data_IF_889530727365
#
_entry.id   IF_889530727365
#
_cell.length_a   1.000
_cell.length_b   1.000
_cell.length_c   1.000
_cell.angle_alpha   90.00
_cell.angle_beta   90.00
_cell.angle_gamma   90.00
#
_symmetry.space_group_name_H-M   'P 1'
#
loop_
_entity.id
_entity.type
_entity.pdbx_description
1 polymer ?
#
# COMPACT_ATOMS: atom_id res chain seq x y z
N UNK A 1 -17.15 46.78 23.81
CA UNK A 1 -18.03 47.15 24.83
C UNK A 1 -19.57 46.24 24.65
N UNK A 2 -19.75 45.69 23.02
CA UNK A 2 -20.80 44.90 23.15
C UNK A 2 -21.13 43.34 23.71
N UNK A 3 -19.66 43.13 24.58
CA UNK A 3 -20.41 41.70 25.05
C UNK A 3 -20.08 41.93 26.67
N UNK A 4 -20.51 41.07 27.36
CA UNK A 4 -19.74 40.73 28.83
C UNK A 4 -19.81 39.76 29.45
N UNK A 5 -19.10 39.68 30.40
CA UNK A 5 -18.77 38.09 31.09
C UNK A 5 -18.39 38.34 32.66
N UNK A 6 -19.02 37.70 32.83
CA UNK A 6 -19.63 35.64 32.23
C UNK A 6 -20.82 35.71 31.20
N UNK A 7 -21.26 34.79 31.06
CA UNK A 7 -22.45 35.05 30.24
C UNK A 7 -23.25 33.36 29.46
N UNK A 8 -23.95 33.42 29.18
CA UNK A 8 -24.30 31.69 29.23
C UNK A 8 -24.30 31.23 27.26
N UNK A 9 -23.59 32.03 26.97
CA UNK A 9 -22.97 31.42 25.28
C UNK A 9 -21.43 31.08 25.58
N UNK A 10 -20.73 30.13 24.92
CA UNK A 10 -19.83 29.32 25.55
C UNK A 10 -18.59 29.35 23.79
N UNK A 11 -17.85 30.59 23.89
CA UNK A 11 -17.19 30.62 22.72
C UNK A 11 -15.88 29.79 22.32
N UNK A 12 -16.05 29.19 21.79
CA UNK A 12 -14.95 28.25 20.99
C UNK A 12 -13.96 28.86 19.87
N UNK A 13 -12.70 28.63 20.11
CA UNK A 13 -11.66 29.16 19.11
C UNK A 13 -11.61 28.54 18.33
N UNK A 14 -11.21 28.25 17.05
CA UNK A 14 -11.13 27.41 16.14
C UNK A 14 -9.63 27.50 15.78
N UNK A 15 -9.08 26.09 16.00
CA UNK A 15 -7.48 26.84 15.02
C UNK A 15 -7.29 26.92 13.31
N UNK A 16 -6.75 28.04 13.28
CA UNK A 16 -6.53 28.40 11.76
C UNK A 16 -5.91 27.37 10.73
N UNK A 17 -6.50 27.37 10.09
CA UNK A 17 -6.82 26.01 8.98
C UNK A 17 -7.70 25.28 8.72
N UNK A 18 -8.62 25.20 10.00
CA UNK A 18 -10.05 24.70 10.09
C UNK A 18 -9.57 22.86 10.20
N UNK A 19 -10.42 22.24 9.86
CA UNK A 19 -10.97 21.14 9.87
C UNK A 19 -9.28 20.37 9.41
N UNK A 20 -8.87 21.05 8.43
CA UNK A 20 -7.41 20.55 8.08
C UNK A 20 -6.66 20.85 9.02
N UNK A 21 -6.09 21.30 9.72
CA UNK A 21 -5.76 21.62 10.99
C UNK A 21 -5.66 20.71 12.17
N UNK A 22 -7.01 20.69 12.36
CA UNK A 22 -7.37 19.78 13.70
C UNK A 22 -9.00 19.72 13.40
N UNK A 23 -9.32 17.85 12.71
CA UNK A 23 -10.46 17.11 12.50
C UNK A 23 -11.52 17.43 14.30
N UNK A 24 -12.24 18.89 14.72
CA UNK A 24 -13.05 18.81 15.35
C UNK A 24 -14.03 19.23 15.09
N UNK A 25 -15.68 19.76 15.80
CA UNK A 25 -16.51 20.23 15.64
C UNK A 25 -16.85 21.75 15.79
N UNK A 26 -15.74 22.49 16.28
CA UNK A 26 -15.26 23.88 16.40
C UNK A 26 -14.88 24.16 14.98
N UNK A 27 -13.76 23.51 14.51
CA UNK A 27 -13.20 24.33 13.33
C UNK A 27 -13.89 23.15 12.23
N UNK A 28 -15.20 22.44 11.87
CA UNK A 28 -16.28 22.43 11.38
C UNK A 28 -17.31 22.99 10.98
N UNK A 29 -17.67 23.75 12.11
CA UNK A 29 -18.59 25.05 11.88
C UNK A 29 -18.03 26.31 11.87
N UNK A 30 -16.76 26.68 11.82
CA UNK A 30 -16.12 27.58 11.16
C UNK A 30 -16.35 27.42 9.76
N UNK A 31 -15.39 26.36 9.02
CA UNK A 31 -15.61 25.49 7.93
C UNK A 31 -16.70 25.97 6.99
N UNK A 32 -17.51 25.19 7.44
CA UNK A 32 -19.00 25.48 6.78
C UNK A 32 -19.62 26.65 6.45
N UNK A 33 -19.18 27.16 7.73
CA UNK A 33 -19.97 29.40 7.34
C UNK A 33 -19.18 29.79 6.14
N UNK A 34 -17.94 29.47 6.12
CA UNK A 34 -16.75 29.88 5.39
C UNK A 34 -16.90 29.46 4.13
N UNK A 35 -17.12 28.23 4.08
CA UNK A 35 -17.69 27.68 2.76
C UNK A 35 -18.89 27.79 2.02
N UNK A 36 -19.83 28.65 2.64
CA UNK A 36 -21.02 28.90 2.60
C UNK A 36 -21.40 31.12 2.18
N UNK A 37 -20.04 31.16 2.32
CA UNK A 37 -19.55 32.47 1.73
C UNK A 37 -20.29 33.41 3.23
N UNK A 38 -20.61 32.86 4.23
CA UNK A 38 -20.98 34.08 5.55
C UNK A 38 -19.68 34.12 6.13
N UNK A 39 -19.88 34.88 7.19
CA UNK A 39 -18.98 35.02 8.34
C UNK A 39 -18.46 34.11 9.02
N UNK A 40 -17.12 33.79 9.35
CA UNK A 40 -16.88 32.86 9.88
C UNK A 40 -17.00 31.86 11.58
N UNK A 41 -17.83 32.25 11.31
CA UNK A 41 -18.74 31.51 13.07
C UNK A 41 -19.73 31.03 12.97
N UNK A 42 -19.45 29.63 13.53
CA UNK A 42 -20.72 28.25 13.96
C UNK A 42 -21.35 28.45 15.31
N UNK A 43 -22.35 28.17 15.01
CA UNK A 43 -23.21 27.97 16.72
C UNK A 43 -22.89 26.03 16.42
N UNK A 44 -22.93 24.88 17.87
CA UNK A 44 -22.64 24.40 17.78
C UNK A 44 -23.56 23.84 19.15
N UNK A 45 -24.07 22.15 19.03
CA UNK A 45 -24.25 21.45 20.70
C UNK A 45 -25.01 20.51 20.22
N UNK A 46 -24.00 19.21 20.96
CA UNK A 46 -24.30 17.74 21.20
C UNK A 46 -25.74 17.52 20.91
N UNK A 47 -26.07 16.18 19.98
CA UNK A 47 -27.29 16.05 20.39
C UNK A 47 -27.40 14.96 21.02
N UNK A 48 -28.41 14.81 22.43
CA UNK A 48 -28.19 13.61 23.31
C UNK A 48 -30.05 12.87 22.45
N UNK A 49 -29.88 11.66 23.11
CA UNK A 49 -31.17 10.84 23.26
C UNK A 49 -32.18 11.16 24.65
N UNK A 50 -33.63 10.89 24.81
CA UNK A 50 -34.49 11.22 25.47
C UNK A 50 -33.82 10.48 27.12
N UNK A 51 -33.01 9.80 26.67
CA UNK A 51 -32.67 8.98 28.38
C UNK A 51 -31.15 9.53 28.82
N UNK A 52 -30.46 10.91 28.62
CA UNK A 52 -29.72 11.78 28.30
C UNK A 52 -27.98 10.79 28.28
N UNK A 53 -28.53 10.20 27.09
CA UNK A 53 -27.07 9.26 26.48
C UNK A 53 -27.02 10.30 25.48
N UNK A 54 -25.57 9.85 24.53
CA UNK A 54 -25.11 10.49 23.85
C UNK A 54 -25.74 10.12 22.35
N UNK A 55 -25.64 10.66 21.35
CA UNK A 55 -26.36 10.12 20.24
C UNK A 55 -25.44 9.78 19.24
N UNK A 56 -25.55 8.46 18.94
CA UNK A 56 -24.93 7.99 17.83
C UNK A 56 -25.02 7.89 16.57
N UNK A 57 -23.50 7.09 15.33
CA UNK A 57 -24.05 7.44 14.06
C UNK A 57 -25.73 6.70 13.62
N UNK A 58 -26.34 5.88 13.75
CA UNK A 58 -27.63 5.08 13.88
C UNK A 58 -28.78 6.32 14.15
N UNK A 59 -28.90 6.27 15.50
CA UNK A 59 -29.63 7.39 15.98
C UNK A 59 -29.65 9.13 15.03
N UNK A 60 -28.70 9.10 15.18
CA UNK A 60 -28.60 10.57 14.12
C UNK A 60 -28.80 10.66 12.71
N UNK A 61 -28.90 9.08 12.32
CA UNK A 61 -29.74 9.29 10.86
C UNK A 61 -30.72 9.14 10.80
N UNK A 62 -31.70 8.75 11.76
CA UNK A 62 -32.83 8.64 12.14
C UNK A 62 -33.16 9.89 12.33
N UNK A 63 -32.17 10.76 13.44
CA UNK A 63 -32.91 12.21 13.87
C UNK A 63 -32.78 13.66 12.56
N UNK A 64 -31.95 12.89 11.91
CA UNK A 64 -31.53 14.18 10.69
C UNK A 64 -32.71 14.10 9.58
N UNK A 65 -32.87 12.41 9.29
CA UNK A 65 -34.21 12.26 8.17
C UNK A 65 -35.68 12.98 9.15
N UNK A 66 -35.93 12.74 10.76
CA UNK A 66 -37.14 13.06 10.82
C UNK A 66 -36.91 14.86 10.96
N UNK A 67 -35.78 15.31 11.09
CA UNK A 67 -36.06 16.71 10.99
C UNK A 67 -35.69 17.58 9.64
N UNK A 68 -35.23 16.57 8.75
CA UNK A 68 -35.12 17.24 7.41
C UNK A 68 -33.65 17.65 7.19
N UNK A 69 -32.67 17.12 8.01
CA UNK A 69 -31.45 17.65 8.04
C UNK A 69 -30.08 16.98 7.51
N UNK A 70 -29.27 17.51 7.07
CA UNK A 70 -28.32 16.66 5.95
C UNK A 70 -27.05 16.39 7.38
N UNK A 71 -26.52 15.20 7.07
CA UNK A 71 -25.45 14.69 7.77
C UNK A 71 -23.97 14.74 6.91
N UNK A 72 -23.49 15.12 7.36
CA UNK A 72 -22.13 14.90 6.90
C UNK A 72 -21.17 14.34 8.08
N UNK A 73 -19.69 13.67 7.63
CA UNK A 73 -18.66 13.32 8.41
C UNK A 73 -17.98 14.66 8.22
N UNK A 74 -16.98 14.83 9.38
CA UNK A 74 -15.37 15.71 9.39
C UNK A 74 -14.62 14.95 8.19
N UNK A 75 -14.53 13.65 8.16
CA UNK A 75 -13.62 13.19 6.84
C UNK A 75 -14.01 13.59 5.40
N UNK A 76 -15.59 13.52 5.56
CA UNK A 76 -16.16 14.24 4.04
C UNK A 76 -15.78 15.50 3.83
N UNK A 77 -15.74 16.34 4.74
CA UNK A 77 -15.56 17.93 4.83
C UNK A 77 -14.09 17.95 4.51
N UNK A 78 -12.80 17.65 5.11
CA UNK A 78 -11.47 17.53 4.97
C UNK A 78 -11.36 17.23 3.63
N UNK A 79 -11.83 16.17 3.07
CA UNK A 79 -11.68 15.56 1.85
C UNK A 79 -12.60 16.71 0.69
N UNK A 80 -14.10 17.09 1.01
CA UNK A 80 -14.15 17.98 0.42
C UNK A 80 -13.12 19.57 0.09
N UNK A 81 -12.63 20.07 1.09
CA UNK A 81 -11.85 21.00 1.10
C UNK A 81 -10.53 21.12 0.21
N UNK A 82 -10.35 20.00 0.87
CA UNK A 82 -8.70 19.26 -0.09
C UNK A 82 -8.97 18.80 -1.70
N UNK A 83 -10.09 18.83 -1.67
CA UNK A 83 -10.24 19.02 -3.39
C UNK A 83 -10.67 19.74 -4.19
N UNK A 84 -11.19 21.17 -3.53
CA UNK A 84 -11.71 22.24 -3.97
C UNK A 84 -11.24 23.45 -3.71
N UNK A 85 -9.98 23.56 -2.76
CA UNK A 85 -9.37 23.89 -2.28
C UNK A 85 -7.68 23.91 -2.51
N UNK A 86 -7.04 24.60 -2.54
CA UNK A 86 -5.02 24.80 -3.25
C UNK A 86 -4.30 25.41 -2.20
N UNK A 87 -3.75 23.95 -1.49
CA UNK A 87 -2.86 24.45 -0.20
C UNK A 87 -1.56 24.59 -0.14
N UNK A 88 -1.27 23.96 -1.91
CA UNK A 88 0.35 23.65 -2.33
C UNK A 88 0.59 25.56 -3.00
N UNK A 89 1.67 25.63 -3.19
CA UNK A 89 2.00 26.26 -3.81
C UNK A 89 3.45 26.15 -4.50
N UNK A 90 3.81 25.95 -5.97
CA UNK A 90 4.96 25.88 -6.54
C UNK A 90 5.84 27.17 -6.20
N UNK A 91 7.20 26.77 -5.21
CA UNK A 91 7.95 28.19 -5.44
C UNK A 91 8.93 27.96 -5.99
N UNK A 92 9.77 27.15 -6.25
CA UNK A 92 10.84 27.21 -7.25
C UNK A 92 10.98 25.54 -8.01
N UNK A 93 11.70 25.39 -8.98
CA UNK A 93 12.01 24.34 -10.05
C UNK A 93 13.55 24.13 -10.51
N UNK A 94 14.09 23.32 -10.45
CA UNK A 94 16.04 23.53 -10.38
C UNK A 94 16.11 22.26 -10.86
N UNK A 95 16.90 21.97 -12.33
CA UNK A 95 17.72 20.54 -12.57
C UNK A 95 18.71 19.75 -11.20
N UNK A 96 17.61 18.83 -10.83
CA UNK A 96 18.55 17.95 -10.52
C UNK A 96 19.78 16.84 -11.08
N UNK A 97 20.99 16.45 -10.90
CA UNK A 97 21.26 15.52 -11.90
C UNK A 97 21.63 14.73 -10.12
N UNK A 98 21.79 13.69 -10.49
CA UNK A 98 21.87 12.37 -9.02
C UNK A 98 22.37 11.28 -9.81
N UNK A 99 23.32 10.44 -9.36
CA UNK A 99 23.61 9.34 -9.37
C UNK A 99 22.20 8.04 -9.79
N UNK A 100 21.27 8.71 -9.42
CA UNK A 100 19.89 7.63 -10.18
C UNK A 100 19.60 8.40 -11.31
N UNK A 101 20.64 9.15 -11.59
CA UNK A 101 19.49 9.78 -13.21
C UNK A 101 19.42 11.08 -12.96
N UNK A 102 18.91 11.97 -14.04
CA UNK A 102 19.02 13.56 -14.28
C UNK A 102 17.33 13.64 -14.38
N UNK A 103 16.74 14.74 -13.00
CA UNK A 103 15.56 14.59 -13.12
C UNK A 103 15.47 16.29 -12.13
N UNK A 104 14.37 16.86 -12.57
CA UNK A 104 14.06 18.04 -12.03
C UNK A 104 13.34 17.80 -10.53
N UNK A 105 13.73 18.88 -9.77
CA UNK A 105 13.01 19.05 -8.47
C UNK A 105 12.51 20.51 -8.53
N UNK A 106 11.01 20.49 -7.86
CA UNK A 106 9.75 21.33 -7.72
C UNK A 106 9.79 21.34 -6.35
N UNK A 107 9.76 22.56 -5.57
CA UNK A 107 9.90 22.31 -4.19
C UNK A 107 8.30 23.19 -3.97
N UNK A 108 7.62 22.89 -3.07
CA UNK A 108 6.53 22.96 -2.65
C UNK A 108 6.27 23.82 -0.89
N UNK A 109 5.44 24.98 -1.18
CA UNK A 109 5.12 25.24 0.53
C UNK A 109 3.61 24.89 0.52
N UNK A 110 3.39 24.79 1.78
CA UNK A 110 1.82 24.30 2.25
C UNK A 110 1.86 25.88 2.74
N UNK A 111 0.64 26.47 2.57
CA UNK A 111 0.13 27.28 2.86
C UNK A 111 -0.42 27.81 4.13
N UNK A 112 -0.98 25.95 4.86
CA UNK A 112 -1.88 26.26 6.10
C UNK A 112 -0.81 26.25 7.11
N UNK A 113 0.63 25.73 7.28
CA UNK A 113 1.76 25.75 8.16
C UNK A 113 2.94 26.12 7.78
N UNK A 114 3.31 26.82 6.71
CA UNK A 114 4.58 26.85 6.14
C UNK A 114 5.48 26.05 5.60
N UNK A 115 5.39 24.67 5.67
CA UNK A 115 5.93 23.36 5.69
C UNK A 115 6.65 23.30 3.92
N UNK A 116 7.40 22.97 3.93
CA UNK A 116 7.96 23.12 2.60
C UNK A 116 8.12 21.11 1.62
N UNK A 117 7.29 20.66 0.89
CA UNK A 117 7.82 19.65 0.33
C UNK A 117 8.48 19.49 -0.90
N UNK A 118 8.93 18.66 -1.40
CA UNK A 118 9.59 18.59 -2.73
C UNK A 118 8.84 17.82 -3.66
N UNK A 119 9.03 17.47 -5.14
CA UNK A 119 8.62 16.28 -6.32
C UNK A 119 9.51 16.26 -7.29
N UNK A 120 10.06 14.94 -6.86
CA UNK A 120 11.60 14.65 -8.07
C UNK A 120 11.10 14.27 -9.08
N UNK A 121 11.11 15.06 -10.25
CA UNK A 121 10.24 14.49 -12.14
C UNK A 121 11.44 13.86 -12.46
N UNK A 122 10.99 12.99 -13.46
CA UNK A 122 11.28 12.77 -14.72
C UNK A 122 10.65 12.81 -15.49
N UNK A 123 10.83 12.95 -16.91
CA UNK A 123 10.21 13.34 -18.32
C UNK A 123 9.52 14.93 -18.19
N UNK A 124 9.01 15.05 -19.19
CA UNK A 124 7.95 16.57 -18.94
C UNK A 124 6.68 16.56 -18.73
N UNK A 125 6.60 17.23 -18.03
CA UNK A 125 5.05 17.18 -17.39
C UNK A 125 4.33 17.39 -18.18
N UNK A 126 4.02 18.33 -19.30
CA UNK A 126 3.25 18.67 -19.59
C UNK A 126 2.52 17.63 -20.86
N UNK A 127 3.09 16.31 -21.43
CA UNK A 127 3.28 14.90 -21.45
C UNK A 127 2.35 13.72 -20.03
N UNK A 128 2.46 14.52 -18.87
CA UNK A 128 1.69 13.88 -18.16
C UNK A 128 0.10 13.23 -18.10
N UNK A 129 -0.56 13.93 -18.52
CA UNK A 129 -1.93 13.74 -18.82
C UNK A 129 -2.76 12.66 -19.72
N UNK A 130 -1.72 12.75 -20.57
CA UNK A 130 -2.04 11.39 -21.71
C UNK A 130 -1.23 10.31 -21.65
N UNK A 131 -0.50 9.88 -20.39
CA UNK A 131 0.04 8.94 -19.96
C UNK A 131 0.05 8.48 -19.13
N UNK A 132 0.38 6.96 -18.32
CA UNK A 132 0.13 6.72 -17.15
C UNK A 132 1.57 6.77 -16.12
N UNK A 133 1.95 7.22 -14.94
CA UNK A 133 3.42 7.69 -14.67
C UNK A 133 3.32 7.11 -13.60
N UNK A 134 4.36 7.08 -13.62
CA UNK A 134 5.07 6.46 -11.93
C UNK A 134 5.49 6.80 -10.99
N UNK A 135 4.13 7.00 -9.99
CA UNK A 135 4.48 7.77 -8.72
C UNK A 135 4.40 7.06 -7.36
N UNK A 136 5.83 7.67 -6.48
CA UNK A 136 6.00 7.40 -5.77
C UNK A 136 6.03 8.81 -4.47
N UNK A 137 5.25 8.26 -3.38
CA UNK A 137 4.63 9.80 -2.62
C UNK A 137 5.07 8.96 -0.83
N UNK A 138 6.82 9.86 -1.35
CA UNK A 138 7.50 9.13 0.14
C UNK A 138 7.79 9.82 1.21
N UNK A 139 7.30 9.58 2.53
CA UNK A 139 7.18 9.96 3.67
C UNK A 139 8.67 10.43 4.32
N UNK A 140 9.59 11.74 4.66
CA UNK A 140 10.58 11.64 4.86
C UNK A 140 11.03 11.15 6.33
N UNK A 141 11.59 10.48 6.03
CA UNK A 141 13.07 9.52 6.88
C UNK A 141 14.70 9.92 6.92
N UNK A 142 14.65 11.20 7.91
CA UNK A 142 16.40 11.72 8.48
C UNK A 142 17.19 10.37 8.30
N UNK A 143 17.17 9.56 9.31
CA UNK A 143 17.93 8.31 9.47
C UNK A 143 18.06 7.52 8.24
N UNK A 144 17.44 7.11 7.78
CA UNK A 144 16.83 6.14 7.15
C UNK A 144 17.66 7.02 5.52
N UNK A 145 16.98 8.22 5.15
CA UNK A 145 17.06 8.51 3.65
C UNK A 145 18.34 9.24 3.87
N UNK A 146 18.62 9.62 4.71
CA UNK A 146 19.97 10.76 4.82
C UNK A 146 21.35 10.23 5.53
N UNK A 147 20.79 9.78 6.33
CA UNK A 147 22.45 8.85 7.40
C UNK A 147 22.54 7.78 7.51
N UNK A 148 21.44 7.11 6.69
CA UNK A 148 21.69 5.27 5.96
C UNK A 148 21.40 4.36 7.40
N UNK A 149 20.77 4.23 8.21
CA UNK A 149 20.11 3.54 9.30
C UNK A 149 19.36 2.31 8.38
N UNK A 150 20.25 1.50 9.51
CA UNK A 150 19.45 -0.14 9.08
C UNK A 150 18.59 -0.73 9.63
N UNK A 151 17.92 0.45 10.62
CA UNK A 151 16.89 0.04 11.11
C UNK A 151 15.36 0.03 10.26
N UNK A 152 15.62 0.98 9.50
CA UNK A 152 14.35 0.74 8.43
C UNK A 152 14.74 0.89 7.01
N UNK A 153 13.50 0.21 5.98
CA UNK A 153 13.82 0.41 5.04
C UNK A 153 13.69 1.38 4.39
N UNK A 154 13.27 2.91 4.46
CA UNK A 154 13.29 3.72 4.04
C UNK A 154 14.53 4.28 2.85
N UNK A 155 15.56 4.04 3.08
CA UNK A 155 16.91 4.45 2.22
C UNK A 155 16.46 4.02 1.08
N UNK A 156 16.37 2.57 0.98
CA UNK A 156 16.30 1.64 0.24
C UNK A 156 15.13 1.76 -1.04
N UNK A 157 13.94 1.82 -0.34
CA UNK A 157 12.78 2.47 -1.16
C UNK A 157 13.14 3.19 -2.01
N UNK A 158 13.47 4.62 -1.74
CA UNK A 158 13.51 5.73 -2.07
C UNK A 158 14.12 6.07 -3.16
N UNK A 159 15.76 4.95 -3.07
CA UNK A 159 16.50 4.92 -3.87
C UNK A 159 16.21 3.40 -5.15
N UNK A 160 15.27 2.70 -5.03
CA UNK A 160 14.67 1.64 -5.49
C UNK A 160 13.79 2.53 -6.42
N UNK A 161 12.62 3.57 -5.74
CA UNK A 161 11.80 4.29 -6.66
C UNK A 161 12.07 5.39 -7.41
N UNK A 162 13.38 6.13 -7.59
CA UNK A 162 13.95 7.06 -8.07
C UNK A 162 14.85 6.33 -9.32
N UNK A 163 15.65 4.63 -8.97
CA UNK A 163 16.00 3.53 -10.11
C UNK A 163 14.54 3.18 -11.03
N UNK A 164 13.83 3.18 -10.54
CA UNK A 164 12.76 2.34 -11.50
C UNK A 164 12.36 3.90 -11.84
N UNK A 165 11.94 5.26 -11.54
CA UNK A 165 11.41 5.86 -12.92
C UNK A 165 12.29 6.52 -13.77
N UNK A 166 14.04 6.59 -13.21
CA UNK A 166 14.47 6.28 -14.27
C UNK A 166 14.59 6.20 -15.62
N UNK A 167 14.48 4.83 -15.44
CA UNK A 167 14.41 3.40 -15.95
C UNK A 167 12.73 3.56 -17.18
N UNK A 168 11.89 4.21 -16.37
CA UNK A 168 10.44 4.44 -17.23
C UNK A 168 10.98 5.84 -17.70
N UNK A 169 11.57 6.63 -17.74
CA UNK A 169 11.53 7.65 -18.67
C UNK A 169 10.52 9.09 -18.21
N UNK A 170 9.84 8.49 -17.13
CA UNK A 170 8.73 9.05 -17.00
C UNK A 170 7.97 8.81 -15.22
N UNK A 171 8.32 9.97 -13.84
CA UNK A 171 7.37 9.40 -13.08
C UNK A 171 8.13 10.61 -12.24
N UNK A 172 7.42 10.19 -11.01
CA UNK A 172 7.25 11.20 -9.70
C UNK A 172 7.16 10.95 -8.80
N UNK A 173 8.40 11.26 -7.72
CA UNK A 173 9.12 10.57 -6.20
C UNK A 173 8.11 12.71 -5.31
N UNK A 174 7.07 12.64 -4.92
CA UNK A 174 6.53 13.30 -3.62
C UNK A 174 7.57 12.60 -2.39
N UNK A 175 8.07 13.57 -2.29
CA UNK A 175 8.82 13.70 -0.69
C UNK A 175 7.88 14.75 -0.41
N UNK A 176 7.07 14.13 1.14
CA UNK A 176 6.69 14.91 1.89
C UNK A 176 7.69 14.85 3.43
N UNK A 177 7.94 16.20 3.60
CA UNK A 177 8.51 16.38 4.92
C UNK A 177 7.59 16.35 6.07
N UNK A 178 7.03 15.18 6.92
CA UNK A 178 6.77 14.51 7.45
C UNK A 178 7.03 13.86 8.26
N UNK A 179 8.63 13.31 8.65
CA UNK A 179 8.87 12.87 9.55
C UNK A 179 8.42 11.93 11.12
N UNK A 180 8.77 10.53 10.78
CA UNK A 180 7.93 9.98 12.14
C UNK A 180 6.55 9.73 12.51
N UNK A 181 6.09 9.81 10.70
CA UNK A 181 4.53 9.52 10.44
C UNK A 181 3.84 11.46 10.95
N UNK A 182 4.40 11.82 10.84
CA UNK A 182 3.73 13.35 11.36
C UNK A 182 3.61 13.83 12.97
N UNK A 183 4.77 13.00 13.44
CA UNK A 183 4.86 13.38 15.14
C UNK A 183 6.53 14.10 15.46
N UNK A 184 6.90 14.08 14.09
CA UNK A 184 8.38 14.78 13.73
C UNK A 184 9.09 13.67 14.55
N UNK A 185 10.94 14.25 14.24
CA UNK A 185 12.07 13.42 14.57
C UNK A 185 12.44 13.39 15.96
N UNK A 186 12.36 13.92 16.82
CA UNK A 186 12.55 13.81 18.19
C UNK A 186 11.11 12.64 18.71
N UNK A 187 10.03 12.96 18.60
CA UNK A 187 9.20 11.72 18.88
C UNK A 187 9.85 10.59 18.45
N UNK A 188 9.92 10.40 17.03
CA UNK A 188 10.39 9.22 16.04
C UNK A 188 11.40 8.77 17.07
N UNK A 189 12.95 9.43 17.42
CA UNK A 189 13.43 9.12 18.62
C UNK A 189 13.69 8.39 20.03
N UNK A 190 12.46 9.12 20.73
CA UNK A 190 11.69 8.94 22.00
C UNK A 190 11.50 7.28 21.58
N UNK A 191 10.75 7.30 20.37
CA UNK A 191 9.87 5.82 20.24
C UNK A 191 10.82 4.45 20.04
N UNK A 192 11.98 4.96 19.61
CA UNK A 192 13.00 4.55 19.05
C UNK A 192 13.46 3.75 20.55
N UNK A 193 13.76 4.81 21.86
CA UNK A 193 13.95 4.29 23.01
C UNK A 193 13.79 3.84 23.58
N UNK A 194 11.89 3.59 23.27
CA UNK A 194 11.11 2.97 24.11
C UNK A 194 11.44 1.54 23.35
N UNK A 195 11.43 1.52 22.12
CA UNK A 195 11.81 -0.17 21.77
C UNK A 195 13.00 -0.57 21.60
N UNK A 196 13.90 0.15 22.00
CA UNK A 196 15.62 -0.34 22.83
C UNK A 196 14.53 -1.11 24.23
N UNK A 197 14.03 -0.94 24.60
CA UNK A 197 13.47 -1.23 25.92
C UNK A 197 12.60 -2.35 25.81
N UNK A 198 12.30 -3.44 24.70
CA UNK A 198 11.40 -4.11 24.17
C UNK A 198 9.62 -3.57 23.97
N UNK A 199 9.16 -2.46 23.73
CA UNK A 199 8.02 -2.10 23.22
C UNK A 199 8.23 -2.24 21.77
N UNK A 200 6.93 -2.86 21.08
CA UNK A 200 6.92 -2.49 19.88
C UNK A 200 6.90 -0.92 18.96
N UNK A 201 6.58 -0.50 17.76
CA UNK A 201 6.21 0.45 17.34
C UNK A 201 4.96 1.04 17.65
N UNK A 202 4.35 0.20 17.62
CA UNK A 202 2.82 0.96 18.02
C UNK A 202 2.45 1.05 19.37
N UNK A 203 3.18 0.02 20.38
CA UNK A 203 3.02 1.11 22.06
C UNK A 203 3.72 1.58 21.96
N UNK A 204 4.97 1.99 21.66
CA UNK A 204 5.55 2.94 21.82
C UNK A 204 4.92 3.79 21.41
N UNK A 205 4.37 4.49 20.34
CA UNK A 205 3.22 5.59 19.81
C UNK A 205 2.56 5.78 20.41
N UNK A 206 1.53 4.75 20.78
CA UNK A 206 0.95 5.09 22.33
C UNK A 206 1.01 5.22 23.18
N UNK A 207 2.33 4.80 23.72
CA UNK A 207 3.13 5.31 25.28
C UNK A 207 3.55 6.65 25.08
N UNK A 208 3.77 7.08 24.28
CA UNK A 208 4.02 8.59 23.79
C UNK A 208 2.74 9.34 23.68
N UNK A 209 1.60 8.80 23.52
CA UNK A 209 0.31 9.64 23.14
C UNK A 209 0.00 10.39 22.20
N UNK A 210 0.31 9.41 21.19
CA UNK A 210 0.47 9.71 19.05
C UNK A 210 -0.68 8.47 18.61
N UNK A 211 -1.78 9.31 18.00
CA UNK A 211 -1.77 8.43 17.09
C UNK A 211 -1.23 7.29 16.12
N UNK A 212 -1.49 6.00 15.75
CA UNK A 212 -0.53 5.41 14.79
C UNK A 212 -0.16 5.70 13.53
N UNK A 213 -0.75 6.59 12.94
CA UNK A 213 -0.97 7.28 11.39
C UNK A 213 -1.84 8.46 11.55
N UNK A 214 -0.86 9.70 11.33
CA UNK A 214 -1.49 11.09 11.24
C UNK A 214 -0.70 11.15 10.43
N UNK A 215 -0.51 11.06 8.82
CA UNK A 215 -0.06 11.22 7.57
C UNK A 215 -1.07 11.93 6.55
N UNK A 216 -1.32 13.13 6.25
CA UNK A 216 -2.47 13.93 5.43
C UNK A 216 -1.90 13.39 3.76
N UNK A 217 -2.10 12.70 3.12
CA UNK A 217 -2.12 12.78 1.48
C UNK A 217 -2.80 13.52 0.90
N UNK A 218 -3.81 14.28 1.04
CA UNK A 218 -4.22 15.48 0.32
C UNK A 218 -2.92 16.23 -0.42
N UNK A 219 -2.14 16.31 0.22
CA UNK A 219 -0.78 17.37 0.46
C UNK A 219 -0.24 16.76 -1.36
N UNK A 220 0.37 15.64 -1.32
CA UNK A 220 0.58 14.88 -1.90
C UNK A 220 -0.06 14.66 -3.46
N UNK A 221 -1.44 14.68 -3.21
CA UNK A 221 -2.54 14.37 -4.56
C UNK A 221 -1.92 16.08 -4.98
N UNK A 222 -2.56 17.19 -4.18
CA UNK A 222 -2.68 18.17 -4.53
C UNK A 222 -0.94 18.68 -5.39
N UNK A 223 0.23 18.11 -5.22
CA UNK A 223 1.38 18.12 -5.66
C UNK A 223 1.22 17.50 -6.92
N UNK A 224 0.97 16.44 -7.20
CA UNK A 224 0.79 15.26 -8.40
C UNK A 224 -0.50 16.69 -9.00
N UNK A 225 -1.35 17.02 -8.94
CA UNK A 225 -2.16 17.46 -9.88
C UNK A 225 -1.47 18.94 -10.57
N UNK A 226 -0.64 19.39 -9.52
CA UNK A 226 0.38 20.76 -9.91
C UNK A 226 1.57 20.28 -10.86
N UNK A 227 1.96 19.37 -10.62
CA UNK A 227 2.88 18.65 -11.82
C UNK A 227 2.14 18.29 -13.00
N UNK A 228 0.99 17.90 -13.04
CA UNK A 228 -0.06 17.36 -14.19
C UNK A 228 -0.12 16.17 -14.61
N UNK A 229 -0.12 15.17 -13.21
CA UNK A 229 -0.43 13.53 -13.56
C UNK A 229 -1.68 14.00 -13.31
N UNK A 230 -2.27 12.92 -13.95
CA UNK A 230 -3.56 12.42 -14.26
C UNK A 230 -3.72 10.80 -13.80
N UNK A 231 -2.74 10.21 -14.60
CA UNK A 231 -2.67 8.66 -14.78
C UNK A 231 -1.63 8.52 -14.20
N UNK A 232 -1.44 7.56 -12.91
CA UNK A 232 -0.32 6.98 -12.51
C UNK A 232 -0.68 5.38 -11.67
N UNK A 233 0.78 5.14 -12.02
CA UNK A 233 1.41 3.57 -11.14
C UNK A 233 1.75 3.83 -9.99
N UNK A 234 1.22 3.57 -9.01
CA UNK A 234 1.34 4.24 -7.42
C UNK A 234 2.43 2.71 -7.07
N UNK A 235 4.06 2.96 -6.77
CA UNK A 235 5.04 2.56 -6.53
C UNK A 235 4.31 2.06 -4.95
N UNK A 236 4.18 1.22 -4.18
CA UNK A 236 4.22 1.42 -2.72
C UNK A 236 3.58 -0.27 -2.42
N UNK A 237 4.03 -0.71 -1.03
CA UNK A 237 3.18 -1.74 -0.69
C UNK A 237 2.38 -1.80 0.54
N UNK A 238 1.88 -0.66 0.63
CA UNK A 238 1.23 -0.08 1.82
C UNK A 238 0.01 0.59 1.06
N UNK A 239 -1.43 -0.70 1.27
CA UNK A 239 -2.62 -0.44 1.14
C UNK A 239 -3.67 1.08 1.26
N UNK A 240 -3.20 1.68 2.27
CA UNK A 240 -3.45 2.62 2.97
C UNK A 240 -3.26 3.86 2.54
N UNK A 241 -2.39 3.64 1.81
CA UNK A 241 -1.50 4.93 0.33
C UNK A 241 -2.73 4.62 -0.65
N UNK A 242 -3.13 4.07 -1.07
CA UNK A 242 -3.99 3.92 -2.23
C UNK A 242 -5.62 4.63 -2.04
N UNK A 243 -6.37 4.25 -0.35
CA UNK A 243 -6.80 5.13 -0.14
C UNK A 243 -6.75 6.72 -0.26
N UNK A 244 -5.96 7.20 0.04
CA UNK A 244 -5.44 8.52 0.68
C UNK A 244 -5.01 9.23 -0.59
N UNK A 245 -5.10 8.89 -1.74
CA UNK A 245 -5.26 9.43 -2.90
C UNK A 245 -6.43 9.38 -3.78
N UNK A 246 -7.48 8.61 -3.22
CA UNK A 246 -8.82 8.67 -4.62
C UNK A 246 -9.33 9.61 -3.98
N UNK A 247 -10.17 10.46 -4.92
CA UNK A 247 -11.04 11.31 -5.04
C UNK A 247 -10.36 12.69 -5.73
N UNK A 248 -8.89 12.96 -5.73
CA UNK A 248 -8.98 13.93 -6.22
C UNK A 248 -8.44 14.55 -7.32
N UNK A 249 -9.03 13.84 -8.14
CA UNK A 249 -9.08 13.66 -10.04
C UNK A 249 -7.91 13.12 -10.32
N UNK A 250 -7.28 11.90 -9.54
CA UNK A 250 -6.11 11.12 -10.08
C UNK A 250 -6.58 9.83 -10.30
N UNK A 251 -6.31 9.29 -11.23
CA UNK A 251 -6.64 8.28 -11.78
C UNK A 251 -5.58 6.80 -11.20
N UNK A 252 -5.66 5.96 -10.65
CA UNK A 252 -4.87 5.09 -10.26
C UNK A 252 -4.68 3.99 -11.37
N UNK A 253 -3.97 4.33 -12.39
CA UNK A 253 -3.84 3.09 -13.35
C UNK A 253 -3.59 2.01 -12.73
N UNK A 254 -2.09 1.83 -12.34
CA UNK A 254 -1.72 0.26 -11.43
C UNK A 254 -0.92 0.89 -9.73
N UNK A 255 -0.65 -0.24 -9.38
CA UNK A 255 -0.10 -0.39 -8.31
C UNK A 255 1.67 -1.51 -8.76
N UNK A 256 2.39 -0.59 -8.28
CA UNK A 256 3.62 -1.27 -8.83
C UNK A 256 4.36 -1.46 -6.86
N UNK A 257 4.71 -2.88 -7.13
CA UNK A 257 5.18 -3.20 -5.25
C UNK A 257 6.88 -3.00 -5.36
N UNK A 258 7.28 -2.60 -4.50
CA UNK A 258 8.32 -1.81 -4.36
C UNK A 258 9.32 -3.08 -3.27
N UNK A 259 9.33 -4.44 -3.73
CA UNK A 259 10.58 -5.38 -2.42
C UNK A 259 11.16 -4.38 -2.43
N UNK A 260 11.53 -4.71 -0.93
CA UNK A 260 13.39 -3.93 -0.60
C UNK A 260 13.62 -5.82 0.34
N UNK A 261 14.66 -6.40 -0.14
CA UNK A 261 15.09 -7.00 1.02
C UNK A 261 15.27 -6.86 2.52
N UNK A 262 15.20 -7.47 3.08
CA UNK A 262 15.04 -7.67 4.49
C UNK A 262 16.45 -7.34 5.05
N UNK A 263 16.89 -7.10 6.18
CA UNK A 263 18.52 -7.06 6.90
C UNK A 263 18.09 -7.52 8.26
N UNK A 264 19.15 -8.35 8.84
CA UNK A 264 19.04 -8.49 10.68
C UNK A 264 19.02 -7.45 11.14
N UNK A 265 18.93 -6.10 10.67
CA UNK A 265 18.28 -5.02 11.66
C UNK A 265 17.12 -4.96 11.55
N UNK A 266 16.54 -4.76 10.39
CA UNK A 266 14.79 -4.40 10.50
C UNK A 266 13.91 -5.60 9.89
N UNK A 267 14.19 -6.84 10.46
CA UNK A 267 13.15 -7.61 10.43
C UNK A 267 12.39 -7.54 11.34
N UNK A 268 12.46 -7.30 12.55
CA UNK A 268 11.36 -7.32 13.21
C UNK A 268 10.46 -6.03 13.01
N UNK A 269 11.06 -4.68 12.64
CA UNK A 269 10.52 -3.50 12.31
C UNK A 269 9.78 -3.74 10.75
N UNK A 270 9.79 -4.50 10.15
CA UNK A 270 8.83 -5.04 8.73
C UNK A 270 7.88 -5.88 9.18
N UNK A 271 8.38 -6.94 10.24
CA UNK A 271 6.79 -8.11 10.84
C UNK A 271 6.11 -7.37 11.48
N UNK A 272 6.79 -5.85 12.19
CA UNK A 272 5.74 -5.33 13.48
C UNK A 272 4.89 -4.37 11.98
N UNK A 273 4.87 -3.78 11.05
CA UNK A 273 4.76 -3.19 10.07
C UNK A 273 3.58 -4.10 9.35
N UNK A 274 4.24 -5.60 8.83
CA UNK A 274 3.22 -6.38 8.23
C UNK A 274 1.90 -6.80 9.14
N UNK A 275 2.04 -7.14 9.68
CA UNK A 275 1.16 -7.25 10.89
C UNK A 275 0.05 -6.39 11.56
N UNK A 276 0.76 -5.43 11.76
CA UNK A 276 0.03 -4.14 12.59
C UNK A 276 -0.48 -3.01 11.47
N UNK A 277 -0.39 -2.77 10.70
CA UNK A 277 -0.06 -1.47 9.58
C UNK A 277 -0.89 -2.37 8.00
N UNK A 278 -0.80 -3.44 8.17
CA UNK A 278 -1.59 -4.03 6.59
C UNK A 278 -0.23 -4.07 5.76
N UNK A 279 0.75 -3.90 6.08
CA UNK A 279 1.73 -4.42 4.85
C UNK A 279 2.30 -5.46 4.59
N UNK A 280 2.22 -5.73 2.83
CA UNK A 280 2.37 -7.17 2.17
C UNK A 280 3.31 -7.59 1.74
N UNK A 281 4.32 -8.01 3.16
CA UNK A 281 5.51 -8.41 3.21
C UNK A 281 5.75 -10.12 3.56
N UNK A 282 6.05 -11.20 3.54
CA UNK A 282 6.50 -12.50 3.72
C UNK A 282 7.74 -12.63 4.43
N UNK A 283 7.54 -13.37 5.50
CA UNK A 283 8.77 -13.15 6.56
C UNK A 283 9.58 -15.13 6.39
N UNK A 284 8.16 -15.95 5.94
CA UNK A 284 8.90 -17.38 5.09
C UNK A 284 8.00 -17.46 4.57
N UNK A 285 8.61 -18.49 2.97
CA UNK A 285 8.21 -17.95 1.95
C UNK A 285 7.66 -19.88 1.71
N UNK A 286 6.53 -20.34 1.23
CA UNK A 286 6.40 -21.39 1.21
C UNK A 286 6.08 -21.81 -0.40
N UNK A 287 5.77 -21.30 -1.40
CA UNK A 287 5.48 -21.42 -2.92
C UNK A 287 5.40 -20.27 -3.04
N UNK A 288 6.01 -20.33 -4.69
CA UNK A 288 6.10 -19.26 -5.60
C UNK A 288 4.65 -19.53 -6.64
N UNK A 289 4.34 -18.63 -7.02
CA UNK A 289 3.15 -19.16 -7.96
C UNK A 289 3.32 -18.12 -9.19
N UNK A 290 2.90 -18.25 -10.49
CA UNK A 290 3.32 -17.97 -11.76
C UNK A 290 2.01 -18.26 -12.32
N UNK A 291 0.98 -17.17 -13.00
CA UNK A 291 -0.15 -17.47 -13.52
C UNK A 291 -0.13 -16.72 -14.34
N UNK A 292 -0.51 -17.15 -15.48
CA UNK A 292 -0.77 -16.56 -17.18
C UNK A 292 -2.40 -16.79 -17.17
N UNK A 293 -2.63 -15.61 -17.22
CA UNK A 293 -4.19 -15.37 -17.77
C UNK A 293 -4.88 -15.91 -19.74
N UNK A 294 -5.97 -16.63 -19.61
CA UNK A 294 -6.13 -16.34 -20.98
C UNK A 294 -6.09 -14.82 -21.60
N UNK A 295 -6.79 -14.02 -21.24
CA UNK A 295 -6.42 -12.59 -21.17
C UNK A 295 -5.99 -11.87 -20.91
N UNK A 296 -5.57 -10.21 -21.40
CA UNK A 296 -4.67 -9.47 -20.86
C UNK A 296 -6.12 -8.62 -20.04
N UNK A 297 -5.52 -8.72 -18.68
CA UNK A 297 -6.81 -7.82 -17.61
C UNK A 297 -6.37 -6.66 -17.90
N UNK A 298 -7.38 -6.04 -17.49
CA UNK A 298 -7.22 -4.47 -16.92
C UNK A 298 -6.79 -4.16 -15.61
N UNK A 299 -5.94 -3.29 -15.18
CA UNK A 299 -5.25 -3.52 -14.10
C UNK A 299 -6.30 -3.30 -12.95
N UNK A 300 -7.60 -3.13 -13.09
CA UNK A 300 -8.38 -3.05 -11.76
C UNK A 300 -9.38 -4.71 -12.26
N UNK A 301 -9.28 -5.40 -13.14
CA UNK A 301 -9.28 -6.69 -13.19
C UNK A 301 -8.00 -7.63 -12.37
N UNK A 302 -6.80 -7.26 -13.02
CA UNK A 302 -5.58 -7.56 -11.85
C UNK A 302 -5.42 -7.37 -10.53
N UNK A 303 -6.25 -6.65 -10.70
CA UNK A 303 -6.08 -6.30 -8.80
C UNK A 303 -7.67 -7.03 -7.69
N UNK A 304 -8.47 -7.38 -8.75
CA UNK A 304 -9.43 -8.18 -8.20
C UNK A 304 -9.25 -9.24 -8.24
N UNK A 305 -8.37 -9.68 -9.65
CA UNK A 305 -7.65 -11.41 -9.27
C UNK A 305 -6.66 -11.34 -8.04
N UNK A 306 -5.82 -10.60 -7.84
CA UNK A 306 -4.62 -10.57 -6.70
C UNK A 306 -5.56 -10.57 -5.22
N UNK A 307 -6.73 -9.86 -5.42
CA UNK A 307 -7.32 -9.56 -3.98
C UNK A 307 -8.29 -11.23 -3.81
N UNK A 308 -9.04 -11.48 -4.78
CA UNK A 308 -9.14 -13.08 -4.82
C UNK A 308 -7.87 -13.95 -4.34
N UNK A 309 -7.54 -14.03 -4.79
CA UNK A 309 -5.65 -14.76 -4.78
C UNK A 309 -5.47 -14.85 -2.88
N UNK A 310 -5.39 -13.12 -2.39
CA UNK A 310 -5.09 -12.94 -1.24
C UNK A 310 -6.17 -13.48 -0.37
N UNK A 311 -7.60 -13.51 -0.83
CA UNK A 311 -8.62 -13.98 -0.04
C UNK A 311 -9.01 -15.31 0.13
N UNK A 312 -8.54 -16.25 -1.21
CA UNK A 312 -8.10 -17.80 -0.94
C UNK A 312 -7.09 -18.32 -0.41
N UNK A 313 -5.58 -17.36 -0.32
CA UNK A 313 -5.08 -17.77 0.40
C UNK A 313 -5.11 -17.35 2.15
N UNK A 314 -5.86 -16.91 2.08
CA UNK A 314 -6.65 -16.31 3.61
C UNK A 314 -7.22 -17.47 4.36
N UNK A 315 -8.02 -18.11 3.25
CA UNK A 315 -8.23 -19.56 4.28
C UNK A 315 -7.90 -20.39 4.42
N UNK A 316 -6.61 -20.35 4.41
CA UNK A 316 -5.39 -21.37 4.72
C UNK A 316 -4.52 -21.25 5.34
N UNK A 317 -4.75 -19.77 6.37
CA UNK A 317 -3.59 -18.80 6.98
C UNK A 317 -2.53 -18.61 6.47
N UNK A 318 -2.73 -17.86 4.11
CA UNK A 318 -0.95 -17.84 4.22
C UNK A 318 -1.58 -16.48 3.94
N UNK A 319 -0.37 -15.69 3.19
CA UNK A 319 -0.27 -14.27 2.58
C UNK A 319 0.13 -14.53 1.58
N UNK A 320 -0.34 -13.73 0.60
CA UNK A 320 0.15 -13.68 -0.50
C UNK A 320 0.92 -12.16 -0.84
N UNK A 321 2.31 -12.24 -1.45
CA UNK A 321 3.20 -11.13 -1.60
C UNK A 321 3.42 -11.39 -2.91
N UNK A 322 3.15 -10.57 -3.88
CA UNK A 322 3.31 -9.86 -5.31
C UNK A 322 4.88 -9.89 -5.11
N UNK A 323 5.56 -10.31 -6.14
CA UNK A 323 6.42 -10.97 -6.82
C UNK A 323 6.94 -10.18 -8.05
N UNK A 324 8.21 -9.14 -8.29
CA UNK A 324 8.50 -8.51 -9.62
C UNK A 324 9.71 -8.57 -9.89
N UNK A 325 10.75 -8.90 -9.28
CA UNK A 325 12.54 -8.67 -9.36
C UNK A 325 12.56 -9.65 -10.77
N UNK A 326 13.75 -8.48 -10.81
CA UNK A 326 13.78 -9.50 -12.85
C UNK A 326 14.37 -10.60 -12.73
N UNK A 327 14.49 -11.35 -11.89
CA UNK A 327 15.38 -13.00 -11.57
C UNK A 327 13.97 -13.97 -11.59
N UNK A 328 12.69 -13.35 -11.28
CA UNK A 328 11.46 -14.15 -11.04
C UNK A 328 10.78 -14.17 -12.40
N UNK A 329 11.03 -12.82 -12.89
CA UNK A 329 10.18 -12.30 -14.29
C UNK A 329 10.90 -13.21 -15.39
N UNK A 330 12.37 -13.32 -15.17
CA UNK A 330 13.29 -14.71 -16.24
C UNK A 330 12.72 -15.65 -15.73
N UNK A 331 12.76 -16.44 -14.96
CA UNK A 331 12.13 -17.33 -14.56
C UNK A 331 10.97 -18.00 -14.99
N UNK A 332 10.07 -17.27 -14.97
CA UNK A 332 8.30 -17.48 -15.10
C UNK A 332 7.92 -16.81 -16.17
N UNK A 333 8.73 -16.87 -17.24
CA UNK A 333 8.71 -16.08 -18.53
C UNK A 333 7.55 -16.11 -18.96
N UNK A 334 6.72 -15.12 -19.04
CA UNK A 334 5.35 -14.68 -20.08
C UNK A 334 4.24 -15.20 -18.73
N UNK A 335 4.21 -14.82 -17.73
CA UNK A 335 3.48 -14.91 -16.47
C UNK A 335 2.80 -13.72 -16.14
N UNK A 336 2.01 -13.62 -16.11
CA UNK A 336 0.69 -12.15 -15.96
C UNK A 336 0.97 -11.88 -14.84
N UNK A 337 1.29 -12.25 -13.76
CA UNK A 337 0.98 -12.30 -11.82
C UNK A 337 2.14 -13.70 -11.64
N UNK A 338 3.34 -13.01 -11.15
CA UNK A 338 3.78 -13.44 -9.66
C UNK A 338 3.29 -13.59 -8.54
N UNK A 339 3.74 -14.40 -8.02
CA UNK A 339 3.62 -14.25 -5.99
C UNK A 339 3.81 -14.95 -5.52
N UNK A 340 4.46 -14.96 -4.40
CA UNK A 340 4.50 -15.79 -3.05
C UNK A 340 3.89 -16.08 -2.21
N UNK A 341 3.67 -17.28 -1.56
CA UNK A 341 2.75 -17.83 -0.39
C UNK A 341 3.22 -17.75 0.79
N UNK A 342 3.10 -17.45 2.15
CA UNK A 342 3.49 -18.18 3.32
C UNK A 342 3.11 -17.10 3.80
N UNK A 343 4.13 -17.08 5.35
CA UNK A 343 3.43 -16.21 7.02
C UNK A 343 4.14 -15.08 6.70
N UNK A 344 3.08 -13.99 7.44
CA UNK A 344 4.63 -13.10 7.90
C UNK A 344 5.12 -12.30 8.88
N UNK A 345 4.78 -13.21 9.69
CA UNK A 345 5.41 -14.02 11.04
C UNK A 345 6.56 -14.93 10.50
N UNK A 346 7.71 -14.44 11.01
CA UNK A 346 9.09 -16.06 11.19
C UNK A 346 8.53 -16.94 11.91
N UNK A 347 7.76 -17.99 11.61
CA UNK A 347 7.29 -19.25 12.17
C UNK A 347 8.58 -20.20 11.63
N UNK A 348 9.24 -20.62 12.49
CA UNK A 348 10.08 -22.26 12.55
C UNK A 348 9.23 -22.90 11.02
N UNK A 349 9.37 -23.17 9.77
CA UNK A 349 9.13 -24.02 8.82
C UNK A 349 10.00 -25.28 9.32
N UNK A 350 9.87 -26.53 9.09
CA UNK A 350 10.88 -27.62 8.72
C UNK A 350 11.65 -27.40 7.30
N UNK A 351 12.40 -27.46 6.82
CA UNK A 351 13.33 -27.48 5.66
C UNK A 351 12.32 -28.22 4.53
N UNK A 352 12.29 -29.48 5.22
CA UNK A 352 11.28 -30.47 3.77
C UNK A 352 9.70 -30.85 4.56
N UNK A 353 9.41 -29.63 5.00
CA UNK A 353 8.04 -29.53 5.49
C UNK A 353 6.42 -30.31 4.47
N UNK A 354 7.39 -29.59 3.16
CA UNK A 354 6.63 -30.34 1.70
C UNK A 354 6.92 -31.94 1.35
N UNK A 355 7.93 -32.24 1.95
CA UNK A 355 7.73 -33.79 1.85
C UNK A 355 7.03 -34.70 3.13
N UNK A 356 6.91 -33.92 4.05
CA UNK A 356 5.85 -34.70 5.47
C UNK A 356 4.91 -35.18 5.01
N UNK A 357 3.77 -35.99 4.88
CA UNK A 357 2.54 -36.26 4.67
C UNK A 357 1.81 -35.48 4.86
N UNK A 358 1.73 -35.53 6.34
CA UNK A 358 0.96 -35.01 7.24
C UNK A 358 0.50 -33.51 7.63
N UNK A 359 1.58 -32.79 6.94
CA UNK A 359 2.06 -31.64 7.25
C UNK A 359 0.96 -30.72 6.57
N UNK A 360 -0.10 -29.85 7.98
CA UNK A 360 -1.01 -28.87 7.22
C UNK A 360 -0.59 -28.33 6.30
N UNK A 361 0.80 -27.01 5.95
CA UNK A 361 0.88 -26.76 4.86
C UNK A 361 0.68 -27.30 3.35
N UNK A 362 0.85 -28.65 3.43
CA UNK A 362 0.94 -28.97 2.34
C UNK A 362 -0.29 -29.79 1.54
N UNK A 363 -1.45 -29.66 2.81
CA UNK A 363 -2.67 -29.99 1.96
C UNK A 363 -3.05 -28.13 2.10
N UNK A 364 -2.69 -27.63 2.81
CA UNK A 364 -3.17 -26.12 2.22
C UNK A 364 -2.59 -25.61 0.79
N UNK A 365 -1.65 -26.11 0.69
CA UNK A 365 -0.72 -25.04 -0.57
C UNK A 365 -1.45 -26.09 -2.04
N UNK A 366 -2.10 -27.40 -1.97
CA UNK A 366 -2.65 -28.38 -2.87
C UNK A 366 -4.19 -28.06 -3.06
N UNK A 367 -4.66 -27.26 -2.10
CA UNK A 367 -5.86 -27.04 -1.94
C UNK A 367 -6.15 -25.87 -2.60
N UNK A 368 -4.74 -24.65 -2.47
CA UNK A 368 -5.09 -23.46 -3.11
C UNK A 368 -4.79 -23.12 -4.73
N UNK A 369 -3.83 -24.27 -5.33
CA UNK A 369 -3.24 -24.72 -6.42
C UNK A 369 -4.27 -25.17 -7.30
N UNK A 370 -4.98 -26.34 -6.73
CA UNK A 370 -6.48 -26.74 -7.41
C UNK A 370 -7.31 -26.07 -7.55
N UNK A 371 -8.11 -25.08 -6.29
CA UNK A 371 -9.00 -23.55 -6.47
C UNK A 371 -8.62 -22.33 -7.53
N UNK A 372 -7.11 -22.41 -7.75
CA UNK A 372 -6.49 -21.31 -8.47
C UNK A 372 -6.26 -22.20 -10.37
N UNK A 373 -5.99 -23.70 -10.59
CA UNK A 373 -6.33 -24.01 -11.35
C UNK A 373 -7.52 -24.10 -12.44
N UNK A 374 -8.50 -24.26 -10.92
CA UNK A 374 -10.06 -24.79 -11.60
C UNK A 374 -10.88 -22.78 -12.44
N UNK A 375 -9.99 -21.87 -11.75
CA UNK A 375 -10.20 -20.22 -12.98
C UNK A 375 -10.32 -20.25 -14.23
N UNK A 376 -11.94 -20.34 -14.18
CA UNK A 376 -11.43 -19.99 -16.30
C UNK A 376 -10.47 -19.23 -17.07
N UNK A 377 -10.14 -18.05 -16.05
CA UNK A 377 -8.86 -17.08 -16.69
C UNK A 377 -7.71 -17.73 -16.99
N UNK A 378 -7.15 -18.66 -16.15
CA UNK A 378 -6.36 -19.36 -15.88
C UNK A 378 -5.65 -20.14 -17.21
N UNK A 379 -4.68 -19.48 -18.01
CA UNK A 379 -4.12 -20.49 -19.13
C UNK A 379 -3.24 -21.55 -18.41
N UNK A 380 -2.32 -20.93 -17.45
CA UNK A 380 -1.36 -21.40 -17.34
C UNK A 380 -0.55 -21.13 -15.89
N UNK A 381 -0.82 -22.19 -15.32
CA UNK A 381 -0.66 -22.26 -13.43
C UNK A 381 1.13 -22.97 -13.15
N UNK A 382 1.86 -22.29 -12.44
CA UNK A 382 3.26 -22.64 -12.76
C UNK A 382 3.49 -22.09 -11.51
N UNK A 383 4.08 -23.60 -10.07
CA UNK A 383 4.34 -23.03 -9.36
C UNK A 383 5.80 -23.58 -8.63
N UNK A 384 6.78 -23.03 -7.83
CA UNK A 384 7.91 -23.59 -7.24
C UNK A 384 8.03 -23.61 -5.75
N UNK A 385 7.97 -24.72 -4.73
CA UNK A 385 8.03 -24.80 -4.06
C UNK A 385 9.21 -24.26 -3.11
N UNK A 386 9.48 -23.78 -1.84
CA UNK A 386 10.39 -23.47 -1.06
C UNK A 386 10.44 -24.02 0.38
N UNK A 387 11.59 -24.60 1.23
CA UNK A 387 11.75 -24.76 2.27
C UNK A 387 11.75 -23.46 3.45
N UNK A 388 10.80 -22.22 2.99
CA UNK A 388 11.14 -21.19 4.08
C UNK A 388 11.68 -20.17 3.64
N UNK A 389 12.65 -20.18 2.92
CA UNK A 389 13.45 -18.72 2.67
C UNK A 389 13.16 -18.16 1.11
N UNK A 390 13.63 -17.12 1.22
CA UNK A 390 13.00 -16.42 -0.15
C UNK A 390 13.75 -17.29 -1.69
N UNK A 391 13.28 -17.90 -2.55
CA UNK A 391 13.24 -19.09 -3.38
C UNK A 391 13.96 -18.42 -4.22
N UNK A 392 14.40 -16.76 -4.63
CA UNK A 392 14.96 -16.36 -5.60
C UNK A 392 16.05 -16.01 -5.27
N UNK A 393 17.17 -16.45 -4.23
CA UNK A 393 18.04 -16.24 -3.97
C UNK A 393 19.31 -17.48 -4.13
N UNK A 394 18.65 -18.56 -4.20
CA UNK A 394 19.69 -19.40 -4.13
C UNK A 394 18.79 -20.49 -5.66
N UNK A 395 18.69 -19.87 -6.25
CA UNK A 395 18.22 -20.62 -7.80
C UNK A 395 19.46 -21.67 -8.02
N UNK A 396 19.07 -22.79 -9.05
CA UNK A 396 20.32 -23.37 -9.57
C UNK A 396 20.38 -22.80 -10.69
N UNK A 397 21.75 -22.92 -11.50
CA UNK A 397 21.69 -22.43 -12.92
C UNK A 397 20.63 -23.05 -13.89
N UNK A 398 20.25 -24.10 -13.70
CA UNK A 398 19.28 -24.70 -14.95
C UNK A 398 18.46 -25.06 -13.75
N UNK A 399 17.08 -24.89 -13.58
CA UNK A 399 15.92 -25.57 -12.78
C UNK A 399 14.82 -26.05 -14.36
N UNK A 400 14.88 -27.23 -13.39
CA UNK A 400 14.09 -28.56 -14.23
C UNK A 400 12.17 -27.95 -14.07
N UNK A 401 11.69 -28.35 -15.31
CA UNK A 401 10.62 -27.98 -15.84
C UNK A 401 9.68 -29.15 -15.70
N UNK A 402 8.77 -29.47 -14.87
CA UNK A 402 7.91 -30.76 -15.13
C UNK A 402 6.59 -30.13 -15.56
N UNK A 403 6.00 -30.36 -16.46
CA UNK A 403 4.54 -29.71 -17.32
C UNK A 403 3.52 -31.16 -17.20
N UNK A 404 2.09 -30.62 -17.13
CA UNK A 404 1.51 -31.45 -17.28
C UNK A 404 -0.05 -30.56 -17.74
N UNK A 405 -0.53 -31.18 -18.23
CA UNK A 405 -1.76 -30.65 -19.05
C UNK A 405 -2.75 -30.39 -17.88
N UNK A 406 -3.37 -29.11 -18.21
CA UNK A 406 -4.33 -28.99 -17.48
C UNK A 406 -5.92 -29.20 -18.37
N UNK A 407 -6.24 -29.93 -17.58
CA UNK A 407 -8.03 -30.06 -18.41
C UNK A 407 -8.85 -29.79 -17.90
N UNK A 408 -9.59 -29.07 -18.38
CA UNK A 408 -11.27 -28.30 -17.78
C UNK A 408 -12.27 -29.54 -18.18
N UNK A 409 -12.26 -30.15 -18.95
CA UNK A 409 -13.60 -30.76 -19.19
C UNK A 409 -13.58 -32.03 -18.53
N UNK A 410 -14.96 -31.76 -17.92
CA UNK A 410 -15.34 -33.34 -16.67
C UNK A 410 -15.55 -34.39 -17.42
N UNK A 411 -15.27 -34.65 -18.42
CA UNK A 411 -15.61 -35.87 -19.59
C UNK A 411 -14.37 -36.85 -19.48
N UNK A 412 -13.21 -36.63 -19.35
CA UNK A 412 -11.80 -37.43 -18.86
C UNK A 412 -11.84 -37.88 -17.70
N UNK A 413 -12.15 -39.17 -17.49
CA UNK A 413 -12.42 -39.84 -16.63
C UNK A 413 -11.40 -39.53 -15.60
N UNK A 414 -9.97 -38.95 -15.38
CA UNK A 414 -9.40 -38.46 -13.86
C UNK A 414 -8.55 -37.27 -14.74
N UNK A 415 -9.17 -36.10 -14.84
CA UNK A 415 -8.05 -35.16 -14.67
C UNK A 415 -7.23 -34.61 -13.96
N UNK A 416 -5.73 -34.54 -14.31
CA UNK A 416 -4.80 -34.60 -13.05
C UNK A 416 -4.81 -32.92 -12.40
N UNK A 417 -5.28 -32.96 -11.33
CA UNK A 417 -5.12 -31.80 -10.46
C UNK A 417 -3.23 -31.48 -9.84
N UNK A 418 -3.02 -30.01 -9.83
CA UNK A 418 -1.80 -29.33 -8.64
C UNK A 418 -1.81 -30.43 -7.34
N UNK A 419 -3.14 -30.73 -6.86
CA UNK A 419 -2.90 -31.37 -5.56
C UNK A 419 -2.67 -33.02 -5.98
N UNK A 420 -2.55 -33.69 -6.57
CA UNK A 420 -2.15 -35.54 -7.49
C UNK A 420 -0.76 -35.23 -7.31
N UNK A 421 0.35 -34.22 -7.49
CA UNK A 421 1.59 -34.22 -7.45
C UNK A 421 2.03 -33.54 -6.59
N UNK A 422 1.34 -32.66 -5.32
CA UNK A 422 1.74 -32.32 -4.47
C UNK A 422 2.22 -33.56 -3.07
N UNK A 423 2.55 -34.42 -3.87
CA UNK A 423 2.89 -35.55 -3.09
C UNK A 423 4.53 -36.18 -3.12
N UNK A 424 4.87 -35.48 -4.04
CA UNK A 424 6.24 -35.68 -5.05
C UNK A 424 7.15 -34.37 -4.88
N UNK A 425 6.81 -33.26 -4.20
CA UNK A 425 7.26 -32.33 -4.46
C UNK A 425 9.08 -32.02 -4.23
N UNK A 426 9.53 -31.12 -5.08
CA UNK A 426 10.70 -31.36 -4.75
C UNK A 426 11.40 -29.91 -4.97
N UNK A 427 12.30 -29.04 -4.21
CA UNK A 427 12.93 -27.45 -4.28
C UNK A 427 13.50 -27.48 -5.68
N UNK A 428 13.74 -26.56 -6.54
CA UNK A 428 14.18 -25.91 -7.19
C UNK A 428 13.59 -26.94 -8.48
N UNK A 429 12.61 -26.79 -8.44
CA UNK A 429 11.83 -27.78 -9.47
C UNK A 429 10.48 -26.84 -10.04
N UNK A 430 10.00 -26.37 -11.18
CA UNK A 430 9.11 -25.70 -11.53
C UNK A 430 7.79 -26.79 -11.79
N UNK A 431 6.66 -26.70 -11.59
CA UNK A 431 5.63 -27.94 -12.10
C UNK A 431 4.60 -26.28 -12.55
N UNK A 432 4.46 -27.35 -13.75
CA UNK A 432 3.71 -26.12 -14.40
C UNK A 432 2.44 -27.11 -15.23
N UNK A 433 1.09 -26.37 -14.90
CA UNK A 433 -0.05 -26.45 -15.66
C UNK A 433 -0.45 -25.84 -16.61
N UNK A 434 -0.93 -26.21 -17.73
CA UNK A 434 -0.99 -25.49 -19.00
C UNK A 434 -2.21 -26.22 -19.85
N UNK A 435 -2.84 -25.22 -20.74
CA UNK A 435 -4.24 -25.53 -21.21
C UNK A 435 -3.70 -25.72 -22.43
N UNK A 436 -2.36 -25.25 -23.20
CA UNK A 436 -1.85 -25.78 -24.72
C UNK A 436 -0.94 -26.64 -24.49
N UNK A 437 -0.72 -27.54 -25.71
CA UNK A 437 0.46 -28.52 -25.76
C UNK A 437 1.94 -28.29 -24.93
N UNK A 438 3.16 -29.10 -24.74
CA UNK A 438 3.98 -28.40 -23.87
C UNK A 438 5.05 -27.99 -25.72
N UNK A 439 4.97 -27.24 -25.94
CA UNK A 439 5.87 -26.65 -27.06
C UNK A 439 7.65 -26.64 -26.32
N UNK A 440 7.80 -27.93 -27.35
CA UNK A 440 9.70 -28.14 -26.49
C UNK A 440 10.12 -27.03 -25.32
N UNK A 441 10.74 -27.09 -25.13
CA UNK A 441 11.86 -26.72 -23.81
C UNK A 441 12.29 -25.51 -24.77
N UNK A 442 12.35 -24.21 -24.65
CA UNK A 442 13.52 -23.59 -24.97
C UNK A 442 14.89 -23.61 -24.52
N UNK A 443 15.81 -24.30 -25.25
CA UNK A 443 17.24 -24.41 -24.40
C UNK A 443 17.51 -22.76 -24.04
N UNK A 444 17.40 -22.78 -22.90
CA UNK A 444 17.98 -21.33 -22.63
C UNK A 444 19.50 -21.73 -22.40
#
# INVERSE_FOLDING_TARGET
SDLRRPGHIFPLRAKEGGVLKRAGHTEAGVDLAQLAGLYPAGVICEIQNPDGSMARLPELVDYARRHGLKLISIADLISYRLQHERFVQREAVADLPTQFGHFKIYAYRNLLDNSEHVAIVKGDPETFKDRSVLVRVHSECLTGDAIGSLRCDCRMQLQAALKMIENAGAGVVVYLRQEGRGIGLINKLKAYSLQDLGLDTVEANHRLGFPADQRNYGMGAQILNDIGVQKFCLITNNPRKIAGLKGYGLEMVDRVPLLIEATPFNADYLATKAEKLGHLLLQTYLLTVAIRWEDAPSVTERYDRLEKLRYLAKAHDLQVQEEARPVAVALFNEASLIVHLGFDQSRSISPDWFQQVDHPMRAAIAQFLDQVADWPSVQQLEFLVSPGSDPMLNLQVQIDRQIFRLERDRQTEHPLHPSDICMNLETQRIYVFSTHPPSEPAIL
#
